data_IF_924756544791
#
_entry.id   IF_924756544791
#
_cell.length_a   1.000
_cell.length_b   1.000
_cell.length_c   1.000
_cell.angle_alpha   90.00
_cell.angle_beta   90.00
_cell.angle_gamma   90.00
#
_symmetry.space_group_name_H-M   'P 1'
#
loop_
_entity.id
_entity.type
_entity.pdbx_description
1 polymer ?
#
# COMPACT_ATOMS: atom_id res chain seq x y z
N UNK A 1 111.83 -127.49 -9.85
CA UNK A 1 113.08 -126.02 -9.48
C UNK A 1 112.84 -126.45 -7.85
N UNK A 2 114.24 -126.23 -7.07
CA UNK A 2 114.95 -125.94 -6.17
C UNK A 2 114.22 -124.68 -5.64
N UNK A 3 113.39 -124.49 -4.05
CA UNK A 3 113.24 -123.60 -3.72
C UNK A 3 114.59 -122.51 -3.19
N UNK A 4 114.66 -121.05 -3.55
CA UNK A 4 115.71 -120.69 -3.09
C UNK A 4 115.45 -119.59 -1.99
N UNK A 5 116.63 -119.68 -0.82
CA UNK A 5 116.19 -119.17 0.10
C UNK A 5 115.47 -117.46 0.40
N UNK A 6 116.06 -116.36 -0.47
CA UNK A 6 115.47 -115.52 -0.95
C UNK A 6 114.01 -115.52 -1.39
N UNK A 7 113.12 -116.86 -2.21
CA UNK A 7 112.01 -117.11 -1.95
C UNK A 7 111.10 -117.13 -1.13
N UNK A 8 111.85 -117.63 0.22
CA UNK A 8 111.67 -118.07 1.16
C UNK A 8 111.45 -117.06 2.02
N UNK A 9 112.14 -116.00 1.75
CA UNK A 9 112.20 -114.92 2.70
C UNK A 9 111.22 -114.20 2.11
N UNK A 10 111.07 -113.43 0.95
CA UNK A 10 110.07 -112.55 0.58
C UNK A 10 108.47 -113.01 1.12
N UNK A 11 108.82 -114.35 0.64
CA UNK A 11 107.00 -114.94 0.96
C UNK A 11 106.85 -114.61 2.68
N UNK A 12 107.96 -115.21 3.65
CA UNK A 12 108.25 -114.99 4.99
C UNK A 12 107.81 -113.22 5.59
N UNK A 13 108.08 -112.27 4.77
CA UNK A 13 108.35 -110.93 4.73
C UNK A 13 106.35 -110.14 4.29
N UNK A 14 106.26 -111.12 3.11
CA UNK A 14 104.25 -110.55 2.82
C UNK A 14 103.66 -111.46 3.85
N UNK A 15 103.75 -112.51 4.32
CA UNK A 15 103.35 -113.02 5.79
C UNK A 15 103.51 -111.97 6.83
N UNK A 16 104.35 -111.68 7.38
CA UNK A 16 104.20 -110.60 8.79
C UNK A 16 104.04 -109.71 8.30
N UNK A 17 103.75 -109.12 7.19
CA UNK A 17 103.09 -107.32 6.75
C UNK A 17 101.54 -107.84 6.62
N UNK A 18 101.27 -108.74 6.21
CA UNK A 18 99.40 -109.22 6.62
C UNK A 18 99.28 -109.47 8.11
N UNK A 19 100.26 -109.24 9.15
CA UNK A 19 100.14 -110.07 10.55
C UNK A 19 100.09 -111.05 10.90
N UNK A 20 100.27 -112.30 10.03
CA UNK A 20 100.52 -113.27 10.40
C UNK A 20 101.79 -113.86 10.34
N UNK A 21 101.85 -114.64 11.40
CA UNK A 21 102.97 -115.34 12.06
C UNK A 21 103.38 -116.63 10.91
N UNK A 22 104.98 -115.90 10.50
CA UNK A 22 105.30 -116.41 9.43
C UNK A 22 106.42 -118.06 10.31
N UNK A 23 105.03 -118.84 10.14
CA UNK A 23 106.00 -120.30 10.46
C UNK A 23 106.09 -121.25 9.52
N UNK A 24 106.73 -122.23 9.71
CA UNK A 24 107.63 -122.88 8.46
C UNK A 24 106.23 -123.93 7.73
N UNK A 25 105.46 -123.93 8.52
CA UNK A 25 103.87 -124.55 8.08
C UNK A 25 103.01 -123.33 6.88
N UNK A 26 103.27 -121.87 7.34
CA UNK A 26 102.50 -121.15 6.90
C UNK A 26 102.97 -120.66 5.57
N UNK A 27 104.38 -120.43 5.60
CA UNK A 27 105.35 -120.11 4.23
C UNK A 27 105.40 -121.43 3.15
N UNK A 28 105.42 -122.89 3.96
CA UNK A 28 105.31 -123.64 3.35
C UNK A 28 104.33 -123.49 2.19
N UNK A 29 103.17 -123.48 3.06
CA UNK A 29 101.82 -123.36 2.22
C UNK A 29 101.56 -122.34 1.60
N UNK A 30 102.14 -120.80 1.80
CA UNK A 30 102.52 -120.16 1.03
C UNK A 30 103.20 -120.16 -0.59
N UNK A 31 103.92 -121.27 -0.34
CA UNK A 31 104.62 -121.41 -1.29
C UNK A 31 103.93 -122.33 -2.15
N UNK A 32 103.30 -123.23 -1.94
CA UNK A 32 103.00 -124.16 -2.39
C UNK A 32 103.49 -125.69 -2.22
N UNK A 33 104.49 -125.60 -1.70
CA UNK A 33 105.43 -126.74 -1.75
C UNK A 33 106.64 -126.59 -0.70
N UNK A 34 107.89 -128.05 -0.69
CA UNK A 34 109.36 -127.60 -0.67
C UNK A 34 109.70 -128.69 0.33
N UNK A 35 110.71 -128.96 0.21
CA UNK A 35 110.97 -129.83 1.56
C UNK A 35 111.44 -128.53 3.44
N UNK A 36 110.86 -129.51 3.81
CA UNK A 36 110.81 -128.80 5.64
C UNK A 36 112.40 -128.30 5.83
N UNK A 37 113.34 -128.77 5.47
CA UNK A 37 114.84 -128.86 6.10
C UNK A 37 115.60 -127.57 5.33
N UNK A 38 115.04 -127.29 3.94
CA UNK A 38 115.50 -125.99 3.29
C UNK A 38 114.85 -125.09 3.89
N UNK A 39 113.16 -125.24 4.27
CA UNK A 39 112.70 -123.76 4.14
C UNK A 39 113.27 -123.54 5.77
N UNK A 40 113.09 -124.47 6.90
CA UNK A 40 113.70 -124.78 8.16
C UNK A 40 115.25 -123.68 8.13
N UNK A 41 116.18 -123.84 7.66
CA UNK A 41 117.44 -123.39 7.18
C UNK A 41 117.53 -121.89 7.20
N UNK A 42 116.19 -121.48 5.59
CA UNK A 42 116.53 -120.29 4.83
C UNK A 42 115.38 -119.38 6.53
N UNK A 43 114.20 -119.85 6.97
CA UNK A 43 113.67 -119.02 7.89
C UNK A 43 114.20 -118.66 9.12
N UNK A 44 115.38 -119.89 9.45
CA UNK A 44 116.26 -119.65 10.43
C UNK A 44 117.14 -118.00 10.67
N UNK A 45 117.80 -118.06 8.85
CA UNK A 45 117.77 -116.59 8.73
C UNK A 45 117.54 -115.52 8.59
N UNK A 46 116.39 -115.81 8.16
CA UNK A 46 115.50 -115.09 7.82
C UNK A 46 114.93 -114.28 9.11
N UNK A 47 114.45 -115.05 10.12
CA UNK A 47 114.57 -114.54 11.19
C UNK A 47 115.51 -113.91 12.30
N UNK A 48 116.88 -114.08 11.88
CA UNK A 48 117.95 -113.51 12.15
C UNK A 48 117.86 -112.27 11.93
N UNK A 49 117.68 -111.95 10.18
CA UNK A 49 117.86 -110.54 9.81
C UNK A 49 116.46 -110.23 10.25
N UNK A 50 115.71 -110.47 10.47
CA UNK A 50 114.28 -109.67 11.44
C UNK A 50 114.52 -109.34 12.72
N UNK A 51 114.96 -110.14 13.43
CA UNK A 51 115.63 -109.49 14.40
C UNK A 51 116.52 -108.62 14.55
N UNK A 52 117.79 -108.85 13.45
CA UNK A 52 118.35 -107.15 13.62
C UNK A 52 117.86 -105.99 12.84
N UNK A 53 117.09 -105.86 11.95
CA UNK A 53 115.79 -105.29 11.22
C UNK A 53 114.86 -104.47 12.55
N UNK A 54 114.38 -105.12 13.14
CA UNK A 54 113.05 -104.74 14.25
C UNK A 54 114.41 -104.06 15.31
N UNK A 55 115.80 -104.88 15.71
CA UNK A 55 116.67 -103.80 16.79
C UNK A 55 117.01 -102.64 16.16
N UNK A 56 117.11 -102.53 14.51
CA UNK A 56 117.57 -100.88 14.07
C UNK A 56 115.76 -99.87 14.19
N UNK A 57 114.60 -100.73 14.01
CA UNK A 57 113.68 -99.60 13.84
C UNK A 57 113.29 -99.33 15.41
N UNK A 58 114.02 -99.45 16.25
CA UNK A 58 113.48 -98.92 17.66
C UNK A 58 114.66 -98.13 17.37
N UNK A 59 114.63 -96.85 16.59
CA UNK A 59 115.40 -95.72 16.92
C UNK A 59 114.39 -94.71 18.20
N UNK A 60 114.86 -95.22 19.25
CA UNK A 60 114.36 -94.43 20.12
C UNK A 60 115.32 -92.93 20.12
N UNK A 61 114.75 -91.95 19.54
CA UNK A 61 114.97 -91.05 19.42
C UNK A 61 115.53 -90.56 20.84
N UNK A 62 117.05 -89.97 20.46
CA UNK A 62 118.07 -89.82 21.86
C UNK A 62 117.63 -88.53 22.90
N UNK A 63 117.22 -88.98 23.66
CA UNK A 63 115.92 -87.92 24.48
C UNK A 63 116.58 -86.65 24.31
N UNK A 64 117.70 -85.81 24.05
CA UNK A 64 117.54 -84.52 23.42
C UNK A 64 117.07 -84.19 22.62
N UNK A 65 116.83 -84.91 21.62
CA UNK A 65 116.00 -84.74 20.19
C UNK A 65 114.52 -84.53 20.49
N UNK A 66 114.29 -85.61 21.39
CA UNK A 66 112.94 -86.15 21.66
C UNK A 66 112.29 -84.97 22.78
N UNK A 67 113.14 -84.41 23.75
CA UNK A 67 112.75 -83.06 24.30
C UNK A 67 112.95 -81.92 23.31
N UNK A 68 113.45 -81.68 22.40
CA UNK A 68 113.86 -80.75 21.51
C UNK A 68 111.91 -80.74 20.65
N UNK A 69 111.98 -81.72 19.85
CA UNK A 69 110.34 -81.57 19.32
C UNK A 69 109.32 -81.54 20.11
N UNK A 70 109.10 -82.06 21.47
CA UNK A 70 108.24 -81.65 22.32
C UNK A 70 108.32 -80.02 22.66
N UNK A 71 109.43 -79.57 22.92
CA UNK A 71 109.89 -78.14 23.29
C UNK A 71 109.24 -77.36 21.56
N UNK A 72 109.27 -77.94 20.64
CA UNK A 72 108.91 -77.25 19.48
C UNK A 72 106.99 -77.39 19.49
N UNK A 73 107.01 -78.30 19.28
CA UNK A 73 105.07 -78.45 19.61
C UNK A 73 104.59 -78.06 20.54
N UNK A 74 105.02 -77.73 21.79
CA UNK A 74 104.80 -76.58 23.14
C UNK A 74 105.02 -75.54 22.46
N UNK A 75 105.89 -74.92 22.04
CA UNK A 75 105.97 -73.30 21.53
C UNK A 75 105.15 -73.17 20.08
N UNK A 76 105.07 -74.31 19.50
CA UNK A 76 104.16 -73.64 17.97
C UNK A 76 102.33 -73.70 18.65
N UNK A 77 102.27 -74.55 19.48
CA UNK A 77 100.91 -75.11 19.61
C UNK A 77 100.38 -73.20 21.32
N UNK A 78 101.30 -72.83 22.00
CA UNK A 78 101.24 -71.78 23.09
C UNK A 78 101.46 -70.98 21.61
N UNK A 79 101.78 -70.87 20.50
CA UNK A 79 101.82 -69.36 19.52
C UNK A 79 100.49 -69.57 18.81
N UNK A 80 99.86 -70.79 18.31
CA UNK A 80 98.75 -70.66 18.44
C UNK A 80 97.58 -70.28 19.20
N UNK A 81 97.71 -70.72 20.34
CA UNK A 81 96.89 -70.18 21.19
C UNK A 81 97.05 -68.65 21.78
N UNK A 82 97.87 -68.20 21.84
CA UNK A 82 98.19 -66.84 21.59
C UNK A 82 97.41 -66.12 20.96
N UNK A 83 97.91 -66.27 18.87
CA UNK A 83 96.75 -65.88 18.26
C UNK A 83 95.50 -66.02 17.82
N UNK A 84 94.78 -67.34 18.42
CA UNK A 84 93.59 -67.53 19.06
C UNK A 84 93.16 -66.73 19.72
N UNK A 85 93.82 -66.26 20.86
CA UNK A 85 93.53 -65.72 22.22
C UNK A 85 93.15 -64.01 21.88
N UNK A 86 94.18 -63.76 20.71
CA UNK A 86 94.30 -62.04 20.37
C UNK A 86 93.01 -62.00 19.31
N UNK A 87 93.11 -62.72 18.29
CA UNK A 87 91.93 -62.75 17.28
C UNK A 87 90.86 -62.72 17.94
N UNK A 88 90.08 -63.08 18.88
CA UNK A 88 89.40 -63.72 19.86
C UNK A 88 89.06 -62.13 20.64
N UNK A 89 90.23 -61.45 21.26
CA UNK A 89 90.07 -60.44 21.82
C UNK A 89 89.73 -59.24 21.04
N UNK A 90 90.30 -58.99 19.99
CA UNK A 90 90.24 -58.16 18.74
C UNK A 90 88.47 -58.57 18.22
N UNK A 91 87.93 -59.54 17.81
CA UNK A 91 86.82 -59.88 17.60
C UNK A 91 85.41 -59.42 18.59
N UNK A 92 85.84 -59.51 19.88
CA UNK A 92 85.35 -59.12 20.73
C UNK A 92 85.13 -57.53 21.55
N UNK A 93 86.49 -56.92 21.01
CA UNK A 93 86.98 -55.75 20.98
C UNK A 93 85.86 -54.69 20.02
N UNK A 94 85.92 -55.58 18.59
CA UNK A 94 85.03 -55.22 16.95
C UNK A 94 83.47 -55.41 17.59
N UNK A 95 82.84 -56.71 18.13
CA UNK A 95 81.57 -56.45 18.38
C UNK A 95 80.77 -55.85 19.57
N UNK A 96 81.40 -55.42 20.79
CA UNK A 96 81.44 -54.36 21.54
C UNK A 96 81.64 -52.79 20.78
N UNK A 97 82.13 -52.65 20.14
CA UNK A 97 81.71 -51.35 19.04
C UNK A 97 80.76 -51.02 18.00
N UNK A 98 80.18 -52.39 17.76
CA UNK A 98 79.23 -52.33 17.21
C UNK A 98 77.86 -52.68 17.71
N UNK A 99 77.65 -53.00 18.92
CA UNK A 99 77.09 -53.08 19.44
C UNK A 99 76.82 -51.85 20.07
N UNK A 100 77.79 -50.94 20.94
CA UNK A 100 77.54 -49.62 21.36
C UNK A 100 77.11 -48.75 20.36
N UNK A 101 77.82 -48.96 19.03
CA UNK A 101 76.61 -47.94 17.95
C UNK A 101 75.21 -48.45 17.38
N UNK A 102 75.30 -49.97 17.59
CA UNK A 102 73.96 -50.30 17.38
C UNK A 102 72.92 -49.79 18.88
N UNK A 103 73.15 -49.70 19.70
CA UNK A 103 72.63 -49.09 21.05
C UNK A 103 72.31 -47.49 20.59
N UNK A 104 73.89 -46.88 19.97
CA UNK A 104 73.53 -45.30 19.80
C UNK A 104 72.65 -45.33 19.15
N UNK A 105 72.57 -45.74 17.78
CA UNK A 105 71.33 -45.76 16.47
C UNK A 105 69.90 -45.75 17.23
N UNK A 106 69.86 -47.00 17.95
CA UNK A 106 68.74 -47.61 18.65
C UNK A 106 68.18 -46.17 19.42
N UNK A 107 69.04 -45.82 20.54
CA UNK A 107 68.35 -44.28 21.46
C UNK A 107 68.44 -43.03 20.49
N UNK A 108 68.94 -43.24 19.36
CA UNK A 108 68.61 -41.69 18.84
C UNK A 108 67.52 -41.49 17.63
N UNK A 109 67.48 -43.41 17.04
CA UNK A 109 65.75 -43.36 16.64
C UNK A 109 64.54 -43.18 17.52
N UNK A 110 64.38 -44.09 18.85
CA UNK A 110 63.75 -43.76 20.25
C UNK A 110 63.62 -42.51 20.29
N UNK A 111 64.26 -41.52 20.54
CA UNK A 111 64.58 -39.50 20.63
C UNK A 111 63.79 -39.40 19.53
N UNK A 112 63.71 -39.96 18.40
CA UNK A 112 63.42 -39.30 16.75
C UNK A 112 61.67 -39.35 16.62
N UNK A 113 61.21 -40.86 17.44
CA UNK A 113 60.12 -41.48 17.39
C UNK A 113 59.49 -40.47 18.27
N UNK A 114 60.17 -40.29 19.80
CA UNK A 114 59.33 -39.23 20.72
C UNK A 114 59.11 -38.20 20.25
N UNK A 115 60.21 -37.30 19.35
CA UNK A 115 60.21 -36.28 18.92
C UNK A 115 58.68 -36.12 18.10
N UNK A 116 58.67 -37.35 17.04
CA UNK A 116 57.41 -37.50 15.91
C UNK A 116 56.10 -37.45 16.64
N UNK A 117 55.93 -38.34 17.72
CA UNK A 117 54.51 -38.38 18.19
C UNK A 117 54.20 -37.49 18.90
N UNK A 118 54.63 -36.28 19.49
CA UNK A 118 54.93 -35.20 19.89
C UNK A 118 54.38 -34.12 18.78
N UNK A 119 55.06 -33.65 17.55
CA UNK A 119 54.69 -33.33 16.74
C UNK A 119 53.25 -33.57 16.23
N UNK A 120 52.79 -34.98 16.49
CA UNK A 120 52.33 -35.84 15.56
C UNK A 120 50.53 -35.16 16.70
N UNK A 121 51.17 -35.51 18.39
CA UNK A 121 49.69 -35.18 19.27
C UNK A 121 49.50 -32.95 18.88
N UNK A 122 50.61 -32.46 18.91
CA UNK A 122 50.41 -31.46 18.25
C UNK A 122 49.88 -30.71 17.26
N UNK A 123 49.90 -31.55 15.82
CA UNK A 123 49.17 -31.46 14.78
C UNK A 123 47.59 -31.44 14.98
N UNK A 124 47.59 -32.71 15.80
CA UNK A 124 45.92 -33.06 15.64
C UNK A 124 45.11 -32.07 16.75
N UNK A 125 46.24 -31.51 17.66
CA UNK A 125 45.46 -30.19 18.27
C UNK A 125 45.00 -29.51 17.54
N UNK A 126 46.14 -28.82 16.95
CA UNK A 126 45.91 -28.35 15.87
C UNK A 126 44.93 -27.84 14.78
N UNK A 127 44.33 -29.23 14.58
CA UNK A 127 43.97 -29.77 13.38
C UNK A 127 42.17 -29.65 14.12
N UNK A 128 42.44 -30.06 15.17
CA UNK A 128 41.07 -30.04 16.08
C UNK A 128 40.49 -28.75 16.05
N UNK A 129 41.42 -27.53 16.86
CA UNK A 129 40.90 -26.42 16.83
C UNK A 129 40.65 -25.75 15.61
N UNK A 130 41.29 -26.04 14.58
CA UNK A 130 41.25 -25.34 13.23
C UNK A 130 39.44 -25.46 12.88
N UNK A 131 39.48 -26.86 13.05
CA UNK A 131 38.43 -27.88 12.64
C UNK A 131 37.06 -26.95 13.72
N UNK A 132 36.91 -27.04 14.66
CA UNK A 132 36.30 -25.86 15.66
C UNK A 132 36.32 -24.55 15.40
N UNK A 133 37.35 -24.19 14.90
CA UNK A 133 36.76 -22.80 14.47
C UNK A 133 36.47 -22.39 13.00
N UNK A 134 36.65 -23.44 12.10
CA UNK A 134 35.96 -23.37 10.70
C UNK A 134 34.47 -23.65 10.97
N UNK A 135 33.65 -24.37 11.70
CA UNK A 135 32.51 -25.12 11.90
C UNK A 135 31.99 -23.95 12.82
N UNK A 136 32.44 -23.23 13.97
CA UNK A 136 32.10 -22.17 14.73
C UNK A 136 32.14 -20.60 13.29
N UNK A 137 32.29 -20.73 12.23
CA UNK A 137 32.31 -19.82 11.39
C UNK A 137 31.65 -19.85 10.18
N UNK A 138 31.46 -21.01 9.83
CA UNK A 138 30.09 -21.30 8.87
C UNK A 138 29.03 -21.04 9.68
N UNK A 139 28.97 -21.88 10.83
CA UNK A 139 27.49 -21.37 11.55
C UNK A 139 27.05 -19.51 12.30
N UNK A 140 28.38 -19.04 12.24
CA UNK A 140 28.19 -17.93 12.19
C UNK A 140 27.76 -16.99 11.00
N UNK A 141 28.17 -17.40 9.63
CA UNK A 141 27.78 -17.06 8.55
C UNK A 141 26.61 -17.43 8.23
N UNK A 142 26.19 -18.58 8.34
CA UNK A 142 24.56 -18.84 7.87
C UNK A 142 23.46 -18.32 9.25
N UNK A 143 24.07 -17.73 10.33
CA UNK A 143 22.95 -17.11 11.10
C UNK A 143 23.09 -15.51 10.86
N UNK A 144 24.60 -15.07 10.18
CA UNK A 144 24.10 -13.56 9.43
C UNK A 144 23.74 -13.56 8.13
N UNK A 145 23.79 -14.89 7.43
CA UNK A 145 23.33 -15.01 5.85
C UNK A 145 21.25 -14.99 6.58
N UNK A 146 20.94 -15.78 7.30
CA UNK A 146 19.84 -15.97 7.71
C UNK A 146 18.72 -14.23 8.14
N UNK A 147 19.74 -13.81 9.44
CA UNK A 147 19.26 -12.73 9.48
C UNK A 147 19.46 -11.25 8.59
N UNK A 148 20.62 -11.35 7.30
CA UNK A 148 20.32 -10.27 6.63
C UNK A 148 19.26 -10.69 5.44
N UNK A 149 18.59 -11.96 5.40
CA UNK A 149 17.58 -12.35 4.40
C UNK A 149 16.46 -11.51 5.32
N UNK A 150 16.41 -12.18 6.61
CA UNK A 150 15.19 -11.30 7.15
C UNK A 150 15.27 -9.70 7.06
N UNK A 151 15.47 -9.30 7.60
CA UNK A 151 16.25 -7.68 7.21
C UNK A 151 15.84 -7.11 6.08
N UNK A 152 16.20 -7.89 4.72
CA UNK A 152 16.02 -7.52 3.62
C UNK A 152 14.33 -7.43 3.41
N UNK A 153 13.58 -8.74 3.78
CA UNK A 153 12.30 -8.93 3.89
C UNK A 153 11.82 -7.67 4.35
N UNK A 154 12.12 -7.72 5.70
CA UNK A 154 11.69 -6.27 6.22
C UNK A 154 11.81 -5.03 6.14
N UNK A 155 12.86 -4.89 4.86
CA UNK A 155 12.59 -3.54 4.32
C UNK A 155 12.28 -3.20 3.39
N UNK A 156 11.47 -4.41 2.55
CA UNK A 156 10.29 -4.72 1.54
C UNK A 156 9.47 -4.56 1.67
N UNK A 157 9.13 -5.07 3.14
CA UNK A 157 7.59 -4.84 3.54
C UNK A 157 7.64 -3.58 3.72
N UNK A 158 8.86 -2.93 4.88
CA UNK A 158 8.19 -1.65 5.39
C UNK A 158 8.26 -0.54 4.04
N UNK A 159 9.02 -0.28 2.84
CA UNK A 159 9.04 0.38 1.64
C UNK A 159 7.11 0.10 1.12
N UNK A 160 6.93 -1.00 0.87
CA UNK A 160 5.78 -0.98 0.53
C UNK A 160 4.54 -0.29 1.30
N UNK A 161 5.10 -0.40 2.43
CA UNK A 161 4.15 0.49 3.79
C UNK A 161 4.02 1.83 3.41
N UNK A 162 5.38 2.03 3.01
CA UNK A 162 5.39 3.95 3.05
C UNK A 162 4.75 4.18 1.80
N UNK A 163 5.04 3.19 0.28
CA UNK A 163 4.18 3.97 -0.39
C UNK A 163 2.88 4.00 -0.37
N UNK A 164 2.35 2.81 -0.14
CA UNK A 164 0.78 3.12 0.62
C UNK A 164 0.38 4.12 1.44
N UNK A 165 0.99 4.50 2.43
CA UNK A 165 0.95 5.60 3.11
C UNK A 165 1.00 6.89 2.33
N UNK A 166 1.83 6.90 1.28
CA UNK A 166 2.01 8.16 0.21
C UNK A 166 1.01 7.92 -0.43
N UNK A 167 0.66 6.97 -1.13
CA UNK A 167 -0.78 7.22 -1.88
C UNK A 167 -2.04 7.24 -1.15
N UNK A 168 -2.19 7.08 -0.12
CA UNK A 168 -3.27 7.27 0.82
C UNK A 168 -3.34 9.29 1.00
N UNK A 169 -2.36 9.49 1.69
CA UNK A 169 -2.11 10.79 1.76
C UNK A 169 -1.97 11.49 0.64
N UNK A 170 -1.74 11.54 -0.69
CA UNK A 170 -2.17 11.68 -1.52
C UNK A 170 -3.61 11.70 -2.29
N UNK A 171 -4.14 10.75 -1.60
CA UNK A 171 -5.80 11.19 -2.24
C UNK A 171 -6.13 11.59 -1.26
N UNK A 172 -6.04 11.59 0.19
CA UNK A 172 -6.46 12.78 1.67
C UNK A 172 -6.49 14.12 0.85
N UNK A 173 -5.21 14.32 0.56
CA UNK A 173 -4.75 15.65 0.14
C UNK A 173 -5.84 15.89 -1.75
N UNK A 174 -5.93 15.34 -2.00
CA UNK A 174 -6.92 15.18 -3.25
C UNK A 174 -8.45 15.87 -2.96
N UNK A 175 -9.10 15.16 -1.80
CA UNK A 175 -10.06 15.03 -1.24
C UNK A 175 -10.32 16.49 -0.34
N UNK A 176 -9.28 16.75 0.18
CA UNK A 176 -9.20 18.04 1.19
C UNK A 176 -9.58 19.22 0.03
N UNK A 177 -8.67 19.19 -1.26
CA UNK A 177 -8.64 20.44 -2.44
C UNK A 177 -10.18 20.31 -2.71
N UNK A 178 -10.62 19.03 -2.89
CA UNK A 178 -11.70 19.18 -3.81
C UNK A 178 -13.22 19.76 -3.02
N UNK A 179 -13.18 19.37 -1.76
CA UNK A 179 -13.88 19.58 -0.03
C UNK A 179 -14.07 20.90 -0.53
N UNK A 180 -12.67 21.43 -0.07
CA UNK A 180 -12.24 23.46 -0.22
C UNK A 180 -12.93 23.57 -1.27
N UNK A 181 -12.95 23.31 -2.63
CA UNK A 181 -13.91 24.19 -3.90
C UNK A 181 -14.79 24.25 -3.87
N UNK A 182 -15.78 22.54 -3.22
CA UNK A 182 -16.95 22.23 -3.18
C UNK A 182 -17.41 23.35 -1.60
N UNK A 183 -16.73 23.87 -1.32
CA UNK A 183 -17.25 24.67 0.60
C UNK A 183 -17.09 26.05 -0.36
N UNK A 184 -16.47 26.48 -1.17
CA UNK A 184 -15.88 27.96 -1.99
C UNK A 184 -16.92 28.32 -2.82
N UNK A 185 -17.77 27.45 -2.81
CA UNK A 185 -18.90 27.31 -4.18
C UNK A 185 -19.56 27.40 -3.52
N UNK A 186 -20.50 26.87 -2.46
CA UNK A 186 -21.43 26.33 -1.85
C UNK A 186 -21.47 28.20 -0.60
N UNK A 187 -20.32 28.69 -1.01
CA UNK A 187 -20.10 30.11 0.09
C UNK A 187 -20.61 31.00 -0.96
N UNK A 188 -20.98 31.02 -2.18
CA UNK A 188 -21.05 32.03 -3.41
C UNK A 188 -22.43 31.70 -3.80
N UNK A 189 -22.71 30.76 -3.56
CA UNK A 189 -24.62 30.04 -3.77
C UNK A 189 -24.94 31.07 -2.61
N UNK A 190 -24.62 30.71 -1.15
CA UNK A 190 -25.17 31.23 0.15
C UNK A 190 -25.38 32.95 0.00
N UNK A 191 -24.37 33.22 -0.80
CA UNK A 191 -24.18 34.85 -0.65
C UNK A 191 -24.56 35.24 -1.66
N UNK A 192 -25.24 34.76 -3.00
CA UNK A 192 -25.75 34.87 -4.18
C UNK A 192 -27.50 35.05 -3.51
N UNK A 193 -27.75 33.90 -2.71
CA UNK A 193 -29.39 33.51 -2.48
C UNK A 193 -29.63 34.68 -1.33
N UNK A 194 -28.67 35.20 -0.39
CA UNK A 194 -28.65 36.56 0.18
C UNK A 194 -28.80 37.32 0.10
N UNK A 195 -28.16 37.75 -1.53
CA UNK A 195 -28.67 38.84 -2.18
C UNK A 195 -30.25 38.70 -2.89
N UNK A 196 -30.48 37.93 -3.69
CA UNK A 196 -32.06 37.32 -3.63
C UNK A 196 -32.86 37.40 -2.79
N UNK A 197 -32.76 36.99 -1.78
CA UNK A 197 -33.70 37.24 -1.16
C UNK A 197 -33.68 38.65 -0.13
N UNK A 198 -32.83 39.48 0.16
CA UNK A 198 -32.81 41.23 0.34
C UNK A 198 -33.84 41.38 -0.73
N UNK A 199 -33.15 41.14 -1.39
CA UNK A 199 -34.21 42.20 -2.98
C UNK A 199 -36.07 41.75 -3.57
N UNK A 200 -36.40 40.49 -3.09
CA UNK A 200 -37.44 40.02 -2.76
C UNK A 200 -38.40 40.56 -1.34
N UNK A 201 -37.27 41.03 -0.35
CA UNK A 201 -38.19 41.33 1.39
C UNK A 201 -38.22 42.71 0.55
N UNK A 202 -37.09 43.84 -0.27
CA UNK A 202 -37.41 45.24 -0.28
C UNK A 202 -38.48 45.36 -1.47
N UNK A 203 -38.78 44.17 -2.63
CA UNK A 203 -40.09 44.37 -3.39
C UNK A 203 -41.54 43.75 -2.68
N UNK A 204 -41.60 43.50 -1.54
CA UNK A 204 -42.57 42.71 -0.59
C UNK A 204 -42.94 44.07 -0.04
N UNK A 205 -41.30 44.86 0.35
CA UNK A 205 -41.90 46.21 1.62
C UNK A 205 -42.59 46.98 0.37
N UNK A 206 -41.94 47.14 -1.05
CA UNK A 206 -42.59 48.15 -1.92
C UNK A 206 -44.15 48.07 -2.31
N UNK A 207 -44.52 46.76 -2.41
CA UNK A 207 -45.61 45.89 -2.75
C UNK A 207 -46.52 46.64 -1.44
N UNK A 208 -46.14 46.37 -0.85
CA UNK A 208 -47.20 46.00 0.89
C UNK A 208 -47.11 47.70 0.80
N UNK A 209 -46.43 49.13 0.64
CA UNK A 209 -46.65 50.43 0.54
C UNK A 209 -47.78 50.77 -0.56
N UNK A 210 -47.76 50.14 -1.84
CA UNK A 210 -48.29 50.42 -3.00
C UNK A 210 -49.73 49.45 -2.70
N UNK A 211 -50.31 48.49 -2.10
CA UNK A 211 -51.41 47.76 -1.63
C UNK A 211 -52.24 48.74 -0.83
N UNK A 212 -51.48 49.67 0.49
CA UNK A 212 -51.70 50.34 1.44
C UNK A 212 -52.47 51.90 0.44
N UNK A 213 -51.30 52.07 -0.41
CA UNK A 213 -52.00 53.44 -0.55
C UNK A 213 -53.03 53.32 -1.62
N UNK A 214 -53.19 52.52 -2.85
CA UNK A 214 -54.45 51.39 -3.32
C UNK A 214 -55.29 51.52 -2.49
N UNK A 215 -55.34 51.11 -1.51
CA UNK A 215 -56.35 51.03 -0.48
C UNK A 215 -57.59 52.08 0.02
N UNK A 216 -56.33 53.17 0.14
CA UNK A 216 -56.70 54.83 0.98
C UNK A 216 -57.26 55.58 -0.06
N UNK A 217 -56.47 55.36 -1.77
CA UNK A 217 -57.25 55.91 -2.88
C UNK A 217 -58.95 55.09 -3.19
N UNK A 218 -59.23 53.45 -2.78
CA UNK A 218 -59.75 53.22 -3.13
C UNK A 218 -61.24 53.95 -1.90
N UNK A 219 -61.04 53.78 -0.23
CA UNK A 219 -61.86 54.61 0.30
C UNK A 219 -62.03 55.92 -0.19
N UNK A 220 -61.26 56.37 -0.66
CA UNK A 220 -61.59 58.17 -0.92
C UNK A 220 -62.35 57.63 -2.67
N UNK A 221 -62.44 57.10 -3.26
CA UNK A 221 -63.20 57.13 -4.34
C UNK A 221 -64.46 56.28 -4.11
N UNK A 222 -64.83 55.61 -3.02
CA UNK A 222 -66.01 55.42 -2.51
C UNK A 222 -66.59 56.58 -1.86
N UNK A 223 -65.82 57.41 -1.33
CA UNK A 223 -66.62 58.30 -0.72
C UNK A 223 -66.83 59.56 -1.67
N UNK A 224 -65.96 59.41 -2.55
CA UNK A 224 -66.60 60.22 -3.61
C UNK A 224 -67.75 59.95 -4.99
N UNK A 225 -68.02 58.59 -4.96
CA UNK A 225 -69.34 58.41 -5.37
C UNK A 225 -70.46 58.22 -4.36
N UNK A 226 -70.22 58.19 -3.35
CA UNK A 226 -71.04 58.54 -2.51
C UNK A 226 -71.79 60.13 -2.46
N UNK A 227 -71.21 60.89 -2.50
CA UNK A 227 -70.83 62.42 -2.20
C UNK A 227 -71.71 62.55 -3.97
N UNK A 228 -71.39 62.35 -4.98
CA UNK A 228 -71.89 62.00 -6.09
C UNK A 228 -73.10 61.69 -6.51
N UNK A 229 -73.39 60.40 -5.73
CA UNK A 229 -75.02 59.88 -5.56
C UNK A 229 -75.40 60.75 -5.01
N UNK A 230 -75.33 61.23 -4.02
CA UNK A 230 -76.09 62.22 -2.71
C UNK A 230 -76.91 63.39 -3.88
N UNK A 231 -75.80 64.28 -4.07
CA UNK A 231 -76.10 65.20 -5.25
C UNK A 231 -76.68 64.95 -6.20
N UNK A 232 -76.50 63.79 -7.24
CA UNK A 232 -77.33 63.81 -7.95
C UNK A 232 -78.79 63.22 -7.27
N UNK A 233 -79.04 62.93 -6.05
CA UNK A 233 -80.78 62.63 -5.68
C UNK A 233 -80.88 64.14 -5.43
N UNK A 234 -80.26 65.15 -4.27
CA UNK A 234 -80.72 66.14 -4.58
C UNK A 234 -81.28 66.97 -5.81
N UNK A 235 -80.19 67.03 -6.53
CA UNK A 235 -80.29 67.04 -8.22
C UNK A 235 -81.81 66.79 -8.85
N UNK A 236 -82.18 65.77 -8.55
CA UNK A 236 -83.43 64.77 -9.51
C UNK A 236 -84.72 65.21 -8.13
N UNK A 237 -84.91 65.38 -6.92
CA UNK A 237 -85.22 66.36 -6.25
C UNK A 237 -85.94 67.44 -6.50
N UNK A 238 -84.76 68.21 -6.62
CA UNK A 238 -84.83 69.21 -7.22
C UNK A 238 -85.62 69.40 -8.48
N UNK A 239 -84.67 69.03 -9.48
CA UNK A 239 -85.96 68.90 -10.70
C UNK A 239 -87.29 68.04 -10.58
N UNK A 240 -87.60 67.47 -9.62
CA UNK A 240 -89.09 66.95 -9.51
C UNK A 240 -90.34 68.08 -9.09
N UNK A 241 -89.74 68.84 -7.87
CA UNK A 241 -89.69 70.36 -7.55
C UNK A 241 -90.23 70.98 -8.98
N UNK A 242 -89.46 71.25 -9.28
CA UNK A 242 -89.26 72.31 -10.51
C UNK A 242 -90.23 72.09 -11.40
N UNK A 243 -90.08 70.53 -11.41
CA UNK A 243 -91.23 70.08 -13.01
C UNK A 243 -92.64 70.32 -12.28
N UNK A 244 -93.09 70.18 -11.16
CA UNK A 244 -94.04 70.43 -10.04
C UNK A 244 -94.22 72.37 -10.65
N UNK A 245 -94.02 72.86 -10.27
CA UNK A 245 -94.20 74.69 -10.06
C UNK A 245 -94.36 74.75 -11.52
N UNK A 246 -93.29 74.03 -12.46
CA UNK A 246 -93.76 74.51 -14.13
C UNK A 246 -95.35 73.99 -14.16
N UNK A 247 -95.57 73.10 -13.78
CA UNK A 247 -97.09 72.59 -14.04
C UNK A 247 -97.84 72.93 -13.26
N UNK A 248 -97.68 73.89 -12.14
CA UNK A 248 -98.85 75.17 -11.60
C UNK A 248 -98.78 76.00 -12.23
N UNK A 249 -97.43 76.69 -12.94
CA UNK A 249 -97.67 77.63 -13.22
C UNK A 249 -98.54 77.67 -14.56
N UNK A 250 -98.06 76.52 -15.38
CA UNK A 250 -99.27 76.36 -16.75
C UNK A 250 -100.40 76.01 -16.25
N UNK A 251 -100.81 75.49 -15.14
CA UNK A 251 -102.38 75.43 -14.75
C UNK A 251 -103.01 76.90 -14.73
N UNK A 252 -102.33 77.84 -14.12
CA UNK A 252 -102.64 78.95 -13.89
C UNK A 252 -102.59 80.03 -15.22
N UNK A 253 -101.38 79.62 -15.69
CA UNK A 253 -101.74 80.20 -17.14
C UNK A 253 -102.95 79.97 -17.98
N UNK A 254 -103.20 78.65 -18.24
CA UNK A 254 -104.03 77.97 -18.68
C UNK A 254 -105.83 79.16 -17.75
N UNK A 255 -105.56 78.70 -16.49
CA UNK A 255 -106.93 79.54 -15.79
C UNK A 255 -107.02 80.76 -16.52
N UNK A 256 -105.80 81.91 -16.18
CA UNK A 256 -105.61 83.41 -16.92
C UNK A 256 -106.00 83.31 -18.12
N UNK A 257 -105.36 82.37 -19.10
CA UNK A 257 -105.89 82.34 -20.44
C UNK A 257 -107.05 82.29 -20.63
N UNK A 258 -108.26 81.40 -19.84
CA UNK A 258 -109.47 81.20 -19.93
C UNK A 258 -110.39 82.56 -19.42
N UNK A 259 -109.90 83.06 -18.30
CA UNK A 259 -110.53 84.51 -17.78
C UNK A 259 -110.37 85.46 -18.70
N UNK A 260 -108.88 85.90 -19.38
CA UNK A 260 -109.31 86.60 -20.27
C UNK A 260 -110.10 86.18 -21.48
N UNK A 261 -109.96 85.07 -21.68
CA UNK A 261 -111.33 84.74 -23.45
C UNK A 261 -112.95 84.76 -22.59
N UNK A 262 -113.05 84.84 -21.25
CA UNK A 262 -114.28 84.93 -20.52
C UNK A 262 -114.34 86.65 -20.36
N UNK A 263 -113.53 87.37 -19.88
CA UNK A 263 -113.49 88.85 -19.94
C UNK A 263 -113.46 89.36 -21.42
N UNK A 264 -113.24 89.18 -22.25
CA UNK A 264 -112.82 89.39 -23.82
C UNK A 264 -114.18 88.87 -24.60
N UNK A 265 -115.15 87.88 -24.45
CA UNK A 265 -116.39 87.47 -24.47
C UNK A 265 -117.59 88.53 -23.83
N UNK A 266 -117.27 88.68 -22.41
CA UNK A 266 -117.96 89.86 -21.77
C UNK A 266 -117.85 91.32 -22.03
N UNK A 267 -116.97 91.29 -22.83
CA UNK A 267 -116.36 92.99 -23.36
C UNK A 267 -117.47 92.98 -24.60
N UNK A 268 -117.68 91.99 -25.62
CA UNK A 268 -118.33 91.70 -26.59
C UNK A 268 -119.73 91.83 -26.55
N UNK A 269 -119.87 91.05 -25.68
CA UNK A 269 -121.54 91.21 -25.03
C UNK A 269 -122.41 92.57 -24.33
N UNK A 270 -120.99 93.05 -23.98
CA UNK A 270 -121.37 95.08 -23.25
C UNK A 270 -121.05 95.68 -24.33
N UNK A 271 -120.12 95.36 -24.93
CA UNK A 271 -120.38 96.57 -26.41
C UNK A 271 -121.83 96.36 -27.14
N UNK A 272 -122.19 95.23 -27.08
CA UNK A 272 -123.41 94.77 -27.84
C UNK A 272 -124.77 95.53 -26.95
N UNK A 273 -124.76 95.61 -25.69
CA UNK A 273 -125.18 95.97 -25.04
C UNK A 273 -124.96 97.63 -24.83
N UNK A 274 -124.33 97.95 -24.98
CA UNK A 274 -123.92 99.32 -25.10
C UNK A 274 -124.18 99.91 -26.22
N UNK A 275 -123.99 99.36 -27.92
CA UNK A 275 -124.25 100.05 -28.99
C UNK A 275 -126.22 99.90 -28.72
N UNK A 276 -127.00 99.09 -28.00
CA UNK A 276 -128.21 98.52 -28.03
C UNK A 276 -128.93 99.89 -27.04
N UNK A 277 -128.54 99.76 -26.32
CA UNK A 277 -128.70 101.12 -25.24
C UNK A 277 -128.23 102.59 -26.06
N UNK A 278 -127.16 102.70 -26.70
CA UNK A 278 -127.03 103.84 -27.58
C UNK A 278 -128.36 104.32 -28.66
N UNK A 279 -128.51 103.40 -29.42
CA UNK A 279 -129.83 103.46 -30.47
C UNK A 279 -131.09 104.28 -29.43
N UNK A 280 -131.58 103.12 -28.24
CA UNK A 280 -132.41 103.43 -27.44
C UNK A 280 -132.03 104.93 -26.85
N UNK A 281 -130.93 105.29 -26.35
CA UNK A 281 -130.53 106.46 -26.15
C UNK A 281 -130.69 107.93 -27.74
N UNK A 282 -130.90 107.31 -28.75
CA UNK A 282 -131.10 107.93 -30.04
C UNK A 282 -132.27 108.49 -30.35
N UNK A 283 -133.36 106.94 -30.05
CA UNK A 283 -134.74 106.97 -30.30
C UNK A 283 -135.37 107.85 -29.23
N UNK A 284 -134.52 108.03 -27.57
CA UNK A 284 -135.22 108.50 -26.53
C UNK A 284 -135.18 110.43 -27.20
N UNK A 285 -134.00 110.79 -27.71
CA UNK A 285 -133.71 111.75 -27.64
C UNK A 285 -134.59 112.60 -28.95
N UNK A 286 -134.97 111.45 -30.42
CA UNK A 286 -135.93 112.00 -31.25
C UNK A 286 -137.12 112.37 -30.70
N UNK A 287 -137.56 111.34 -29.71
CA UNK A 287 -138.92 111.33 -29.26
C UNK A 287 -138.82 113.23 -28.19
N UNK A 288 -137.79 113.62 -27.81
CA UNK A 288 -137.19 114.42 -26.97
C UNK A 288 -137.53 115.70 -27.92
N UNK A 289 -136.63 115.57 -28.83
CA UNK A 289 -136.68 116.62 -30.09
C UNK A 289 -138.14 116.75 -30.34
N UNK A 290 -139.37 115.88 -30.98
CA UNK A 290 -140.49 115.82 -30.84
C UNK A 290 -140.92 116.43 -30.09
N UNK A 291 -141.07 116.35 -29.26
CA UNK A 291 -141.81 116.67 -27.99
C UNK A 291 -141.35 118.66 -27.64
N UNK A 292 -140.55 118.89 -28.03
CA UNK A 292 -139.89 120.37 -27.52
C UNK A 292 -140.33 120.87 -28.82
N UNK A 293 -140.84 120.05 -30.19
CA UNK A 293 -141.39 121.13 -31.24
C UNK A 293 -142.79 121.36 -31.20
N UNK A 294 -143.46 120.13 -30.20
CA UNK A 294 -144.41 120.79 -29.83
C UNK A 294 -145.25 121.69 -28.92
N UNK A 295 -143.81 121.38 -27.90
CA UNK A 295 -143.94 122.45 -26.70
C UNK A 295 -143.40 124.01 -27.25
N UNK A 296 -143.10 123.95 -28.07
CA UNK A 296 -142.65 125.08 -28.71
C UNK A 296 -144.13 125.69 -29.95
N UNK A 297 -144.56 124.92 -30.23
CA UNK A 297 -145.94 125.28 -31.12
C UNK A 297 -147.05 125.46 -29.76
N UNK A 298 -147.27 124.93 -28.92
CA UNK A 298 -148.25 125.16 -27.81
C UNK A 298 -147.91 126.63 -26.77
N UNK A 299 -146.67 127.02 -26.76
CA UNK A 299 -145.98 128.27 -26.19
C UNK A 299 -146.51 129.21 -27.18
N UNK A 300 -145.96 129.24 -28.57
CA UNK A 300 -146.50 129.89 -29.77
C UNK A 300 -147.94 130.26 -29.47
N UNK A 301 -148.59 129.02 -29.48
CA UNK A 301 -150.38 129.61 -29.40
C UNK A 301 -151.08 129.67 -27.97
N UNK A 302 -149.96 129.78 -26.62
CA UNK A 302 -150.18 130.63 -25.46
C UNK A 302 -149.98 131.95 -25.53
N UNK A 303 -148.86 132.60 -26.58
CA UNK A 303 -148.45 133.83 -26.51
C UNK A 303 -149.90 134.49 -27.13
N UNK A 304 -150.15 133.89 -28.65
CA UNK A 304 -151.80 134.56 -29.49
C UNK A 304 -152.29 134.60 -28.61
N UNK A 305 -153.01 133.75 -27.23
CA UNK A 305 -154.05 133.72 -27.08
C UNK A 305 -153.65 134.65 -25.22
N UNK A 306 -152.22 135.24 -25.45
CA UNK A 306 -151.76 136.10 -24.18
C UNK A 306 -152.00 137.59 -25.16
N UNK A 307 -151.65 137.79 -25.89
CA UNK A 307 -152.06 139.34 -26.69
C UNK A 307 -153.36 139.53 -27.17
N UNK A 308 -154.15 138.25 -27.27
CA UNK A 308 -155.49 138.55 -27.63
C UNK A 308 -156.70 139.01 -26.35
N UNK A 309 -156.04 138.56 -25.06
CA UNK A 309 -156.43 139.12 -23.74
C UNK A 309 -155.71 140.01 -23.13
N UNK A 310 -154.73 140.48 -23.10
CA UNK A 310 -154.03 141.90 -23.09
C UNK A 310 -154.82 143.36 -24.18
N UNK A 311 -155.17 142.61 -25.23
CA UNK A 311 -156.07 143.56 -25.82
C UNK A 311 -157.75 143.49 -25.60
N UNK A 312 -158.29 142.89 -24.98
CA UNK A 312 -159.46 142.60 -23.92
C UNK A 312 -159.40 143.51 -23.04
N UNK A 313 -158.54 143.47 -22.26
CA UNK A 313 -158.22 144.45 -20.76
C UNK A 313 -157.75 145.88 -21.19
N UNK A 314 -157.73 146.09 -22.83
CA UNK A 314 -157.20 147.80 -22.83
C UNK A 314 -158.79 148.62 -23.07
N UNK A 315 -160.36 147.64 -22.93
CA UNK A 315 -161.42 148.27 -22.88
C UNK A 315 -161.80 148.17 -21.94
N UNK A 316 -161.66 148.03 -20.50
CA UNK A 316 -162.65 147.97 -19.40
C UNK A 316 -161.30 148.34 -18.28
N UNK A 317 -161.28 150.10 -18.57
CA UNK A 317 -161.20 151.19 -17.65
C UNK A 317 -160.02 152.16 -17.83
#
# INVERSE_FOLDING_TARGET
MALTTQQIHAKADELHEQGIKPTLANVRKALGGGSFTTISDAMQLWRQEHKEEQQLQQIDLPNGINERLQTLGADMWQTAINIANDRLAKERDALEVVKAKAQQDVDEYAESVKTLETEQAELLQQLDEVTATADKASTDAEQATAERDTLKQQLIDTQHKLELANTAKDTAQKQLDDTRTALADAQKELTANTFKIAKLESKADSDKTEIERLTDELKALKADIKSVTNEREQARESNAELKGELKAITAERDKFTAEVNQSRNDNVKLKSDFKELDKRYADLMTKNEYISTQNISLQRDLEKLRAERDELNSKSK
#
